data_IF_367099478364
#
_entry.id   IF_367099478364
#
_cell.length_a   1.000
_cell.length_b   1.000
_cell.length_c   1.000
_cell.angle_alpha   90.00
_cell.angle_beta   90.00
_cell.angle_gamma   90.00
#
_symmetry.space_group_name_H-M   'P 1'
#
loop_
_entity.id
_entity.type
_entity.pdbx_description
1 polymer ?
#
# COMPACT_ATOMS: atom_id res chain seq x y z
N UNK A 1 -0.95 16.83 -2.21
CA UNK A 1 -1.82 15.85 -2.28
C UNK A 1 -3.61 16.75 -2.43
N UNK A 2 -4.54 15.75 -3.11
CA UNK A 2 -5.97 16.60 -2.93
C UNK A 2 -6.63 15.65 -1.94
N UNK A 3 -7.15 16.37 -1.02
CA UNK A 3 -7.86 15.34 -0.15
C UNK A 3 -9.50 16.06 -0.86
N UNK A 4 -10.39 14.87 0.20
CA UNK A 4 -11.90 15.50 -0.22
C UNK A 4 -12.63 14.92 1.23
N UNK A 5 -13.07 16.06 1.87
CA UNK A 5 -13.55 15.40 3.11
C UNK A 5 -15.04 16.09 3.00
N UNK A 6 -15.71 14.84 3.33
CA UNK A 6 -17.34 15.03 4.25
C UNK A 6 -17.63 15.73 5.98
N UNK A 7 -18.04 17.01 5.76
CA UNK A 7 -19.14 17.42 7.00
C UNK A 7 -20.03 16.52 7.16
N UNK A 8 -20.15 15.41 8.44
CA UNK A 8 -21.27 14.66 8.47
C UNK A 8 -22.16 15.14 9.07
N UNK A 9 -22.17 16.38 9.35
CA UNK A 9 -23.21 17.51 9.88
C UNK A 9 -24.35 17.92 8.64
N UNK A 10 -23.30 18.76 8.04
CA UNK A 10 -23.83 19.14 6.51
C UNK A 10 -24.41 18.20 4.98
N UNK A 11 -23.03 17.55 5.43
CA UNK A 11 -22.84 16.33 4.44
C UNK A 11 -22.19 17.14 2.95
N UNK A 12 -21.75 18.54 3.08
CA UNK A 12 -20.65 19.20 2.37
C UNK A 12 -19.47 18.15 2.29
N UNK A 13 -18.63 18.84 0.61
CA UNK A 13 -17.66 18.11 0.55
C UNK A 13 -17.06 19.11 0.21
N UNK A 14 -15.74 19.22 1.67
CA UNK A 14 -14.58 19.89 1.07
C UNK A 14 -13.83 19.50 -0.09
N UNK A 15 -12.93 20.47 -0.86
CA UNK A 15 -12.21 19.77 -1.91
C UNK A 15 -11.05 20.82 -1.42
N UNK A 16 -9.68 20.58 -1.04
CA UNK A 16 -8.34 21.65 -0.75
C UNK A 16 -7.14 20.24 -1.71
N UNK A 17 -5.94 20.83 -0.81
CA UNK A 17 -4.79 20.46 -1.07
C UNK A 17 -3.93 20.47 0.18
N UNK A 18 -2.74 19.36 0.37
CA UNK A 18 -2.21 19.65 1.20
C UNK A 18 -0.63 19.03 0.95
N UNK A 19 0.49 19.41 1.42
CA UNK A 19 1.60 19.35 1.32
C UNK A 19 2.26 17.76 2.06
N UNK A 20 1.41 17.49 2.96
CA UNK A 20 1.88 15.89 3.58
C UNK A 20 0.39 15.40 3.28
N UNK A 21 -0.03 14.53 4.42
CA UNK A 21 -1.07 13.40 4.59
C UNK A 21 -2.39 14.55 4.83
N UNK A 22 -3.71 14.27 4.09
CA UNK A 22 -5.15 14.52 4.03
C UNK A 22 -5.33 14.57 5.71
N UNK A 23 -4.26 13.18 6.17
CA UNK A 23 -5.43 12.75 7.94
C UNK A 23 -4.96 13.65 8.68
N UNK A 24 -3.62 14.26 8.60
CA UNK A 24 -3.23 15.46 9.56
C UNK A 24 -4.01 16.63 9.35
N UNK A 25 -4.33 17.07 8.05
CA UNK A 25 -5.08 18.21 7.58
C UNK A 25 -6.47 18.12 8.35
N UNK A 26 -7.01 17.12 7.99
CA UNK A 26 -8.50 16.85 8.54
C UNK A 26 -8.37 16.70 10.01
N UNK A 27 -7.80 16.32 10.77
CA UNK A 27 -7.49 16.58 12.22
C UNK A 27 -7.25 18.33 12.49
N UNK A 28 -6.71 18.86 11.88
CA UNK A 28 -6.18 20.30 12.21
C UNK A 28 -7.65 20.96 11.91
N UNK A 29 -8.66 20.96 10.94
CA UNK A 29 -9.62 21.39 9.78
C UNK A 29 -10.87 21.12 11.35
N UNK A 30 -11.01 19.58 11.58
CA UNK A 30 -11.66 19.38 12.95
C UNK A 30 -11.65 20.48 13.89
N UNK A 31 -10.69 20.86 14.68
CA UNK A 31 -10.52 21.90 15.56
C UNK A 31 -11.46 22.71 15.18
N UNK A 32 -11.91 23.50 14.11
CA UNK A 32 -12.77 24.13 13.56
C UNK A 32 -13.99 24.21 13.01
N UNK A 33 -14.30 22.58 13.05
CA UNK A 33 -15.59 22.18 12.56
C UNK A 33 -16.14 21.54 13.61
N UNK A 34 -17.76 22.19 13.52
CA UNK A 34 -18.52 21.26 14.85
C UNK A 34 -18.98 19.99 14.16
N UNK A 35 -19.13 19.81 13.25
CA UNK A 35 -19.19 18.33 12.87
C UNK A 35 -18.47 17.36 12.49
N UNK A 36 -18.61 16.16 12.35
CA UNK A 36 -17.44 15.02 12.15
C UNK A 36 -17.02 15.34 10.94
N UNK A 37 -15.91 15.30 10.55
CA UNK A 37 -14.98 15.01 8.95
C UNK A 37 -14.86 13.84 8.81
N UNK A 38 -15.31 13.40 7.62
CA UNK A 38 -14.68 12.56 7.24
C UNK A 38 -14.21 12.11 5.93
N UNK A 39 -13.19 11.49 5.76
CA UNK A 39 -12.04 11.61 4.54
C UNK A 39 -12.61 10.62 3.67
N UNK A 40 -13.15 11.13 2.31
CA UNK A 40 -13.88 10.29 1.43
C UNK A 40 -12.62 9.66 0.26
N UNK A 41 -11.70 10.87 0.09
CA UNK A 41 -10.38 10.42 -0.90
C UNK A 41 -9.06 11.58 -0.83
N UNK A 42 -7.90 10.52 -0.54
CA UNK A 42 -6.97 11.61 -0.71
C UNK A 42 -6.07 10.96 -2.41
N UNK A 43 -5.50 11.76 -2.96
CA UNK A 43 -4.98 11.08 -4.53
C UNK A 43 -4.08 12.48 -4.31
N UNK A 44 -2.77 12.13 -5.26
CA UNK A 44 -1.82 13.00 -5.90
C UNK A 44 -2.35 14.22 -6.63
N UNK A 45 -1.70 15.33 -6.68
CA UNK A 45 -2.05 16.21 -7.14
C UNK A 45 -1.78 17.57 -6.79
N UNK A 46 -1.59 19.03 -7.48
CA UNK A 46 -1.08 20.09 -7.28
C UNK A 46 -2.44 21.03 -7.16
N UNK A 47 -2.18 22.20 -6.70
CA UNK A 47 -3.21 23.14 -6.98
C UNK A 47 -3.55 23.81 -7.95
N UNK A 48 -3.24 23.52 -8.95
CA UNK A 48 -3.79 23.44 -10.66
C UNK A 48 -5.02 22.57 -10.73
N UNK A 49 -4.65 21.29 -9.95
CA UNK A 49 -5.98 20.51 -9.88
C UNK A 49 -6.71 20.18 -9.66
N UNK A 50 -6.77 20.81 -7.97
CA UNK A 50 -7.67 21.43 -7.23
C UNK A 50 -8.85 22.70 -7.75
N UNK A 51 -7.78 23.78 -8.37
CA UNK A 51 -8.55 24.42 -9.25
C UNK A 51 -9.20 23.90 -10.07
N UNK A 52 -8.71 23.53 -10.82
CA UNK A 52 -10.04 21.75 -12.39
C UNK A 52 -11.11 21.96 -11.39
N UNK A 53 -11.30 21.04 -9.92
CA UNK A 53 -12.23 20.79 -9.36
C UNK A 53 -13.00 21.33 -8.99
N UNK A 54 -12.33 22.48 -8.06
CA UNK A 54 -13.15 23.96 -7.81
C UNK A 54 -13.85 23.95 -9.03
N UNK A 55 -13.34 24.53 -10.34
CA UNK A 55 -14.05 24.65 -11.68
C UNK A 55 -14.70 23.97 -11.79
N UNK A 56 -14.97 22.97 -12.30
CA UNK A 56 -15.72 21.63 -12.68
C UNK A 56 -16.77 21.89 -11.54
N UNK A 57 -16.78 21.99 -10.35
CA UNK A 57 -18.01 22.03 -9.30
C UNK A 57 -18.38 23.08 -8.87
N UNK A 58 -18.31 24.17 -10.14
CA UNK A 58 -18.54 25.39 -9.43
C UNK A 58 -20.32 25.90 -8.69
N UNK A 59 -20.85 25.24 -9.80
CA UNK A 59 -22.47 25.48 -9.96
C UNK A 59 -23.13 24.48 -8.61
N UNK A 60 -21.94 23.83 -7.95
CA UNK A 60 -22.52 23.53 -6.48
C UNK A 60 -21.73 23.88 -5.34
N UNK A 61 -21.14 24.97 -5.53
CA UNK A 61 -20.08 25.43 -4.18
C UNK A 61 -20.93 26.10 -3.85
N UNK A 62 -20.94 25.73 -2.06
CA UNK A 62 -21.85 26.60 -1.35
C UNK A 62 -20.58 28.04 -0.66
N UNK A 63 -19.91 27.80 -0.14
CA UNK A 63 -18.80 28.53 0.51
C UNK A 63 -17.43 27.72 0.30
N UNK A 64 -17.11 29.18 -0.05
CA UNK A 64 -15.18 28.82 -0.24
C UNK A 64 -14.82 27.12 -1.36
N UNK A 65 -14.62 26.57 -0.16
CA UNK A 65 -13.76 25.44 -0.51
C UNK A 65 -14.42 24.26 -0.08
N UNK A 66 -16.22 24.59 -0.01
CA UNK A 66 -17.32 23.75 0.27
C UNK A 66 -17.86 23.29 -0.74
N UNK A 67 -18.66 22.20 -0.79
CA UNK A 67 -19.78 21.77 -2.01
C UNK A 67 -20.70 20.96 -1.45
N UNK A 68 -21.73 20.79 -2.32
CA UNK A 68 -23.59 20.13 -2.15
C UNK A 68 -22.61 18.37 -2.81
N UNK A 69 -23.16 17.98 -1.97
CA UNK A 69 -22.62 16.59 -2.59
C UNK A 69 -23.61 16.04 -3.36
N UNK A 70 -23.58 16.59 -4.80
CA UNK A 70 -24.27 16.37 -6.29
C UNK A 70 -23.88 14.68 -6.08
N UNK A 71 -24.49 14.06 -7.18
CA UNK A 71 -24.42 12.58 -7.59
C UNK A 71 -23.12 12.76 -8.59
N UNK A 72 -22.81 13.88 -9.59
CA UNK A 72 -21.70 14.33 -9.97
C UNK A 72 -20.71 14.21 -9.70
N UNK A 73 -20.43 15.08 -8.39
CA UNK A 73 -19.37 15.15 -7.83
C UNK A 73 -19.13 13.66 -6.86
N UNK A 74 -19.82 13.04 -6.44
CA UNK A 74 -19.45 11.89 -5.35
C UNK A 74 -19.23 10.57 -7.20
N UNK A 75 -19.80 10.44 -7.81
CA UNK A 75 -19.34 9.69 -8.77
C UNK A 75 -18.06 9.85 -9.29
N UNK A 76 -17.68 11.41 -9.66
CA UNK A 76 -16.15 11.25 -10.26
C UNK A 76 -14.91 11.35 -8.58
N UNK A 77 -15.48 11.81 -7.42
CA UNK A 77 -14.72 10.96 -6.25
C UNK A 77 -14.86 9.80 -6.05
N UNK A 78 -15.85 8.49 -6.26
CA UNK A 78 -15.82 7.17 -6.69
C UNK A 78 -14.89 6.92 -7.87
N UNK A 79 -14.67 7.51 -8.73
CA UNK A 79 -14.37 6.90 -9.81
C UNK A 79 -12.93 7.26 -9.78
N UNK A 80 -12.37 8.48 -9.31
CA UNK A 80 -10.66 8.69 -8.97
C UNK A 80 -10.16 7.75 -8.13
N UNK A 81 -11.04 7.24 -6.96
CA UNK A 81 -10.71 6.34 -6.22
C UNK A 81 -10.26 5.06 -6.66
N UNK A 82 -11.55 4.85 -7.34
CA UNK A 82 -11.32 3.27 -8.20
C UNK A 82 -10.16 3.28 -9.11
N UNK A 83 -9.82 4.14 -10.10
CA UNK A 83 -8.82 4.38 -10.89
C UNK A 83 -6.99 4.27 -9.72
N UNK A 84 -6.91 5.13 -8.50
CA UNK A 84 -6.22 5.19 -7.89
C UNK A 84 -6.02 3.81 -7.40
N UNK A 85 -6.97 2.86 -6.89
CA UNK A 85 -6.96 1.70 -6.39
C UNK A 85 -6.50 0.47 -7.61
N UNK A 86 -6.58 0.94 -8.61
CA UNK A 86 -6.33 -0.06 -9.88
C UNK A 86 -5.07 -0.08 -10.36
N UNK A 87 -4.72 1.20 -10.34
CA UNK A 87 -2.85 1.36 -10.30
C UNK A 87 -2.42 0.95 -8.71
N UNK A 88 -2.75 1.11 -7.58
CA UNK A 88 -1.82 0.55 -6.70
C UNK A 88 -2.05 -1.17 -6.87
N UNK A 89 -3.25 -2.00 -7.19
CA UNK A 89 -3.38 -3.08 -7.42
C UNK A 89 -2.42 -3.94 -8.67
N UNK A 90 -2.27 -2.82 -9.92
CA UNK A 90 -1.45 -3.84 -10.80
C UNK A 90 0.45 -3.31 -10.14
N UNK A 91 0.16 -2.12 -9.49
CA UNK A 91 1.85 -2.11 -8.91
C UNK A 91 1.73 -3.39 -7.96
N UNK A 92 1.18 -3.62 -7.36
CA UNK A 92 1.55 -5.00 -6.16
C UNK A 92 1.50 -6.01 -6.60
N UNK A 93 0.58 -6.51 -8.18
CA UNK A 93 0.63 -7.58 -8.92
C UNK A 93 1.83 -7.59 -8.98
N UNK A 94 2.86 -6.49 -9.37
CA UNK A 94 4.41 -6.12 -10.42
C UNK A 94 5.15 -6.87 -9.18
N UNK A 95 5.40 -6.00 -7.87
CA UNK A 95 5.90 -6.74 -6.93
C UNK A 95 5.94 -8.50 -6.39
N UNK A 96 4.78 -8.73 -6.31
CA UNK A 96 4.21 -10.05 -6.30
C UNK A 96 5.37 -10.66 -6.96
N UNK A 97 4.98 -10.92 -8.40
CA UNK A 97 5.27 -11.50 -9.61
C UNK A 97 7.04 -11.34 -9.20
N UNK A 98 7.88 -10.49 -8.93
CA UNK A 98 9.04 -10.28 -8.82
C UNK A 98 9.64 -11.19 -7.14
N UNK A 99 8.91 -11.09 -6.58
CA UNK A 99 9.41 -11.31 -5.35
C UNK A 99 8.61 -13.48 -5.32
N UNK A 100 7.82 -13.80 -6.42
CA UNK A 100 7.86 -15.38 -6.59
C UNK A 100 8.85 -15.59 -7.35
N UNK A 101 9.50 -14.65 -8.03
CA UNK A 101 10.58 -15.08 -8.91
C UNK A 101 12.11 -15.50 -8.60
N UNK A 102 12.38 -14.64 -7.37
CA UNK A 102 13.15 -14.35 -6.36
C UNK A 102 13.22 -16.11 -5.48
N UNK A 103 11.56 -15.66 -4.85
CA UNK A 103 11.63 -17.15 -4.25
C UNK A 103 11.77 -18.35 -4.72
N UNK A 104 11.51 -18.41 -6.06
CA UNK A 104 11.69 -19.91 -6.59
C UNK A 104 13.30 -20.00 -7.01
N UNK A 105 14.26 -18.64 -7.29
CA UNK A 105 15.48 -18.90 -7.46
C UNK A 105 16.29 -19.64 -6.16
N UNK A 106 16.05 -18.92 -5.16
CA UNK A 106 16.37 -19.15 -4.05
C UNK A 106 16.24 -20.26 -3.36
N UNK A 107 14.69 -21.34 -3.87
CA UNK A 107 14.87 -22.80 -3.30
C UNK A 107 15.27 -23.81 -4.00
N UNK A 108 15.50 -22.59 -5.57
CA UNK A 108 16.67 -23.72 -6.20
C UNK A 108 17.98 -24.13 -5.55
N UNK A 109 18.31 -23.06 -5.10
CA UNK A 109 20.27 -22.89 -4.78
C UNK A 109 19.91 -23.75 -3.41
N UNK A 110 19.40 -23.21 -2.80
CA UNK A 110 18.97 -24.59 -1.37
C UNK A 110 18.96 -25.46 -1.87
N UNK A 111 18.08 -26.46 -2.72
CA UNK A 111 18.09 -27.92 -3.03
C UNK A 111 19.17 -28.04 -3.53
N UNK A 112 20.25 -27.50 -4.72
CA UNK A 112 21.48 -27.77 -5.17
C UNK A 112 22.70 -27.68 -3.78
N UNK A 113 22.02 -26.86 -2.93
CA UNK A 113 23.32 -26.96 -1.89
C UNK A 113 23.28 -28.32 -1.04
N UNK A 114 21.84 -28.73 -0.36
CA UNK A 114 21.75 -29.79 -0.06
C UNK A 114 22.02 -30.76 -0.78
N UNK A 115 21.96 -31.52 -2.16
CA UNK A 115 22.49 -31.97 -2.71
C UNK A 115 23.62 -32.11 -2.72
N UNK A 116 24.85 -31.32 -2.52
CA UNK A 116 25.96 -31.10 -2.84
C UNK A 116 26.75 -31.41 -1.14
N UNK A 117 25.97 -31.31 0.41
CA UNK A 117 26.13 -31.02 0.86
C UNK A 117 25.92 -32.97 1.31
N UNK A 118 24.84 -33.88 1.04
CA UNK A 118 24.89 -34.93 1.07
C UNK A 118 26.13 -35.60 0.53
N UNK A 119 26.38 -35.24 -1.18
CA UNK A 119 27.52 -35.92 -1.56
C UNK A 119 29.03 -36.39 -1.22
N UNK A 120 28.94 -35.10 -0.69
CA UNK A 120 30.27 -34.31 0.24
C UNK A 120 30.63 -35.74 1.56
N UNK A 121 29.58 -35.80 2.27
CA UNK A 121 29.40 -37.26 3.47
C UNK A 121 29.20 -38.17 2.57
N UNK A 122 29.16 -38.76 2.03
CA UNK A 122 29.30 -40.33 0.87
C UNK A 122 30.55 -40.23 0.50
N UNK A 123 31.32 -39.39 -0.15
CA UNK A 123 32.68 -39.26 -0.38
C UNK A 123 33.51 -39.29 1.19
N UNK A 124 33.17 -38.64 1.83
CA UNK A 124 33.96 -38.71 3.38
C UNK A 124 33.98 -40.18 4.20
N UNK A 125 33.01 -40.99 3.71
CA UNK A 125 32.72 -42.47 4.27
C UNK A 125 33.14 -43.20 3.22
N UNK A 126 33.42 -42.81 1.47
CA UNK A 126 34.62 -44.03 1.27
C UNK A 126 36.11 -43.58 1.18
N UNK A 127 36.70 -42.92 1.07
CA UNK A 127 38.01 -42.67 1.27
C UNK A 127 38.49 -42.60 2.74
N UNK A 128 37.88 -42.80 3.81
CA UNK A 128 38.81 -43.16 5.13
C UNK A 128 37.66 -44.61 5.84
N UNK A 129 38.80 -44.71 5.85
CA UNK A 129 38.35 -46.37 6.78
C UNK A 129 38.82 -46.20 8.09
N UNK A 130 37.90 -45.35 8.85
CA UNK A 130 37.53 -45.10 9.84
C UNK A 130 36.31 -46.18 10.78
N UNK A 131 37.11 -47.23 11.55
CA UNK A 131 36.41 -48.55 12.42
C UNK A 131 36.17 -47.28 13.62
N UNK A 132 34.83 -46.97 13.82
CA UNK A 132 33.92 -46.98 14.99
C UNK A 132 34.59 -47.88 15.82
N UNK A 133 35.36 -48.00 16.96
CA UNK A 133 35.66 -48.51 17.97
C UNK A 133 34.56 -48.26 19.12
N UNK A 134 33.82 -48.88 19.57
CA UNK A 134 32.88 -48.58 20.63
C UNK A 134 33.91 -48.24 21.85
N UNK A 135 33.98 -47.37 22.71
CA UNK A 135 34.77 -47.69 23.72
C UNK A 135 33.88 -48.24 24.99
N UNK A 136 33.85 -49.38 25.26
CA UNK A 136 33.02 -50.46 26.08
C UNK A 136 33.77 -49.24 27.53
N UNK A 137 32.65 -48.93 28.43
CA UNK A 137 32.96 -48.53 29.49
C UNK A 137 33.36 -49.50 30.69
N UNK A 138 34.37 -49.64 30.58
CA UNK A 138 34.89 -50.83 32.14
C UNK A 138 34.31 -50.09 33.63
N UNK A 139 34.18 -50.65 33.67
CA UNK A 139 33.37 -50.92 35.24
C UNK A 139 34.26 -50.26 36.09
#
# INVERSE_FOLDING_TARGET
>A
MIYFMRDEATQFIKIGVTINNAEDRRRTLQTGCPGNLTLLLEMEGSEQDETAWHERFASVRERGEWFRPVPELLLAIMEAKVMQLEAENSRLLELLAAEKDQTSTLKGQLRSLKTFAHSKADRFTEDGVYRFIPREKDK
#
